data_IF_004643899647
#
_entry.id   IF_004643899647
#
_cell.length_a   1.000
_cell.length_b   1.000
_cell.length_c   1.000
_cell.angle_alpha   90.00
_cell.angle_beta   90.00
_cell.angle_gamma   90.00
#
_symmetry.space_group_name_H-M   'P 1'
#
loop_
_entity.id
_entity.type
_entity.pdbx_description
1 polymer ?
#
# COMPACT_ATOMS: atom_id res chain seq x y z
N UNK A 1 -13.36 -18.24 -12.99
CA UNK A 1 -11.92 -17.87 -13.08
C UNK A 1 -11.08 -17.10 -11.75
N UNK A 2 -10.43 -17.81 -11.45
CA UNK A 2 -10.15 -18.25 -9.79
C UNK A 2 -9.27 -16.40 -9.39
N UNK A 3 -9.53 -16.37 -7.83
CA UNK A 3 -8.63 -15.61 -7.27
C UNK A 3 -7.41 -16.00 -6.50
N UNK A 4 -6.37 -15.71 -6.61
CA UNK A 4 -5.19 -16.61 -6.54
C UNK A 4 -5.29 -15.70 -5.04
N UNK A 5 -5.18 -16.46 -3.96
CA UNK A 5 -5.17 -15.91 -2.40
C UNK A 5 -3.62 -15.60 -1.80
N UNK A 6 -3.04 -14.72 -2.03
CA UNK A 6 -1.48 -14.60 -1.80
C UNK A 6 -1.26 -14.09 -0.42
N UNK A 7 -2.54 -13.79 0.37
CA UNK A 7 -1.94 -13.14 1.80
C UNK A 7 -1.38 -14.49 2.85
N UNK A 8 -0.73 -14.93 2.40
CA UNK A 8 0.37 -15.97 3.32
C UNK A 8 1.50 -16.26 2.83
N UNK A 9 2.89 -14.62 3.03
CA UNK A 9 4.07 -15.23 3.18
C UNK A 9 5.04 -14.31 3.39
N UNK A 10 4.79 -13.12 4.94
CA UNK A 10 5.70 -12.39 4.73
C UNK A 10 5.52 -12.41 7.20
N UNK A 11 6.33 -13.37 7.19
CA UNK A 11 6.55 -13.73 8.69
C UNK A 11 7.56 -12.47 8.88
N UNK A 12 6.71 -11.20 9.49
CA UNK A 12 7.59 -10.26 9.94
C UNK A 12 8.32 -10.75 11.33
N UNK A 13 9.54 -11.58 11.71
CA UNK A 13 10.35 -11.48 12.96
C UNK A 13 9.93 -10.41 13.66
N UNK A 14 9.26 -10.66 14.86
CA UNK A 14 9.32 -10.20 15.99
C UNK A 14 10.55 -8.99 16.00
N UNK A 15 10.72 -7.76 16.54
CA UNK A 15 11.35 -6.84 17.23
C UNK A 15 12.66 -7.18 17.70
N UNK A 16 13.68 -7.03 17.46
CA UNK A 16 14.89 -6.86 18.29
C UNK A 16 14.83 -5.52 19.28
N UNK A 17 14.88 -5.44 20.08
CA UNK A 17 14.98 -4.11 20.87
C UNK A 17 16.27 -3.42 20.90
N UNK A 18 16.27 -1.90 20.89
CA UNK A 18 17.12 -1.30 20.30
C UNK A 18 18.10 -1.01 21.01
N UNK A 19 17.76 -1.58 22.31
CA UNK A 19 18.31 -1.08 24.32
C UNK A 19 19.55 -1.92 24.02
N UNK A 20 19.98 -3.17 23.45
CA UNK A 20 21.03 -4.27 23.09
C UNK A 20 22.74 -3.73 22.81
N UNK A 21 22.48 -2.80 22.16
CA UNK A 21 23.79 -1.84 21.45
C UNK A 21 24.99 -0.97 22.14
N UNK A 22 24.26 -0.59 23.09
CA UNK A 22 25.30 0.31 24.21
C UNK A 22 25.84 0.32 25.07
N UNK A 23 26.63 -1.48 25.51
CA UNK A 23 27.44 -1.90 27.09
C UNK A 23 28.75 -2.18 25.82
N UNK A 24 29.51 -0.72 25.36
CA UNK A 24 30.92 -1.17 25.42
C UNK A 24 31.61 -0.03 26.59
N UNK A 25 31.95 -0.03 27.42
CA UNK A 25 32.99 0.44 28.85
C UNK A 25 34.42 -0.34 28.69
N UNK A 26 35.36 0.44 28.30
CA UNK A 26 36.91 0.09 28.50
C UNK A 26 37.19 0.93 29.92
N UNK A 27 37.15 0.12 30.99
CA UNK A 27 37.99 0.78 32.13
C UNK A 27 39.02 0.67 31.66
N UNK A 28 40.34 2.00 32.37
CA UNK A 28 41.83 1.83 32.40
C UNK A 28 41.90 2.00 34.12
N UNK A 29 42.81 1.10 34.36
CA UNK A 29 43.43 1.06 35.88
C UNK A 29 44.38 1.81 36.00
N UNK A 30 44.95 2.50 36.85
CA UNK A 30 45.64 3.92 37.52
C UNK A 30 46.86 2.55 37.55
N UNK A 31 47.80 3.35 37.10
CA UNK A 31 49.73 2.33 37.40
C UNK A 31 50.24 3.22 38.54
N UNK A 32 50.59 2.27 39.91
CA UNK A 32 50.84 2.82 41.21
C UNK A 32 52.34 2.95 41.17
N UNK A 33 52.61 4.53 41.14
CA UNK A 33 53.70 5.30 41.38
C UNK A 33 54.41 4.63 42.65
N UNK A 34 56.48 4.66 41.88
CA UNK A 34 57.12 3.71 42.63
C UNK A 34 58.07 4.80 43.67
N UNK A 35 57.72 5.34 44.35
CA UNK A 35 58.60 6.40 45.88
C UNK A 35 58.57 6.13 46.86
N UNK A 36 59.02 4.95 46.98
CA UNK A 36 59.60 4.24 48.44
C UNK A 36 61.06 3.78 48.23
N UNK A 37 61.53 4.65 48.23
CA UNK A 37 63.55 3.91 48.68
C UNK A 37 64.68 4.97 48.42
N UNK A 38 64.38 5.70 49.34
CA UNK A 38 65.08 7.07 49.95
C UNK A 38 65.66 7.09 51.17
N UNK A 39 64.77 6.06 52.09
CA UNK A 39 65.00 6.56 53.64
C UNK A 39 65.86 5.77 54.21
N UNK A 40 66.84 4.79 53.79
CA UNK A 40 67.55 3.75 54.29
C UNK A 40 69.47 3.85 54.43
N UNK A 41 69.63 5.21 53.59
CA UNK A 41 70.77 5.42 53.01
C UNK A 41 71.42 5.98 54.11
N UNK A 42 71.00 6.57 54.94
CA UNK A 42 71.76 7.40 56.11
C UNK A 42 72.07 7.25 57.36
N UNK A 43 71.94 6.17 57.78
CA UNK A 43 72.26 5.69 59.48
C UNK A 43 73.60 5.03 59.64
N UNK A 44 74.51 5.08 58.86
CA UNK A 44 75.77 4.53 59.00
C UNK A 44 76.44 5.82 59.48
N UNK A 45 76.77 6.50 60.36
CA UNK A 45 78.07 7.85 59.76
C UNK A 45 78.07 7.87 61.24
N UNK A 46 78.12 7.09 62.56
CA UNK A 46 78.29 7.51 63.73
C UNK A 46 80.44 7.07 64.00
N UNK A 47 80.89 8.22 63.69
CA UNK A 47 82.04 7.59 64.41
C UNK A 47 82.70 8.25 64.85
N UNK A 48 83.34 8.01 66.30
CA UNK A 48 84.15 9.08 67.61
C UNK A 48 84.76 9.98 66.58
N UNK A 49 84.86 11.23 66.72
CA UNK A 49 85.21 12.53 66.71
C UNK A 49 86.36 12.78 67.68
N UNK A 50 87.71 12.18 67.70
CA UNK A 50 88.49 12.67 68.86
C UNK A 50 89.09 14.22 69.14
N UNK A 51 89.01 15.17 69.75
CA UNK A 51 88.87 16.41 70.24
C UNK A 51 89.79 16.84 69.54
N UNK A 52 90.21 17.94 68.42
CA UNK A 52 90.48 18.84 67.86
C UNK A 52 90.71 20.05 68.48
N UNK A 53 91.68 20.68 68.40
CA UNK A 53 92.25 22.03 69.24
C UNK A 53 91.57 23.05 68.78
N UNK A 54 91.27 24.47 69.69
CA UNK A 54 89.99 24.95 68.74
C UNK A 54 90.25 25.84 67.96
N UNK A 55 91.36 26.72 67.54
CA UNK A 55 91.83 26.94 66.13
C UNK A 55 92.21 26.41 65.09
N UNK A 56 92.19 25.03 65.23
CA UNK A 56 92.52 24.13 64.43
C UNK A 56 90.57 23.85 63.88
N UNK A 57 90.43 23.66 64.69
CA UNK A 57 88.43 23.32 64.18
C UNK A 57 87.96 24.43 63.60
N UNK A 58 88.13 25.89 63.65
CA UNK A 58 87.98 26.69 62.99
C UNK A 58 88.10 26.88 61.35
N UNK A 59 89.35 26.61 61.23
CA UNK A 59 90.57 26.21 59.89
C UNK A 59 89.52 25.22 59.07
N UNK A 60 89.68 24.26 60.10
CA UNK A 60 88.91 22.97 59.38
C UNK A 60 87.39 23.29 58.66
N UNK A 61 86.58 24.16 59.45
CA UNK A 61 85.15 24.47 59.74
C UNK A 61 85.14 25.01 58.22
N UNK A 62 85.73 26.46 57.74
CA UNK A 62 85.88 26.93 56.96
C UNK A 62 86.59 26.01 55.81
N UNK A 63 87.60 25.68 55.46
CA UNK A 63 87.79 24.69 54.56
C UNK A 63 86.60 23.35 54.26
N UNK A 64 86.26 22.60 55.10
CA UNK A 64 85.31 21.99 54.86
C UNK A 64 84.14 22.79 53.90
N UNK A 65 83.89 23.82 54.75
CA UNK A 65 82.50 24.83 54.02
C UNK A 65 82.98 25.30 52.53
N UNK A 66 83.75 25.74 52.17
CA UNK A 66 84.65 25.86 50.97
C UNK A 66 85.00 24.83 49.96
N UNK A 67 84.89 23.30 50.91
CA UNK A 67 85.14 22.23 49.97
C UNK A 67 83.27 21.68 49.71
N UNK A 68 82.48 21.73 50.77
CA UNK A 68 81.43 21.41 50.60
C UNK A 68 80.59 22.17 49.34
N UNK A 69 80.67 23.45 49.31
CA UNK A 69 80.60 24.87 48.35
C UNK A 69 80.88 24.54 47.33
N UNK A 70 82.24 23.61 46.94
CA UNK A 70 82.67 23.63 45.62
C UNK A 70 82.19 22.08 45.05
N UNK A 71 81.72 21.07 46.02
CA UNK A 71 81.47 19.87 45.80
C UNK A 71 80.02 19.66 45.72
N UNK A 72 79.10 21.05 46.08
CA UNK A 72 77.55 21.64 45.45
C UNK A 72 77.49 21.75 44.37
N UNK A 73 78.09 22.37 43.83
CA UNK A 73 78.06 23.08 42.42
C UNK A 73 77.97 22.62 41.26
N UNK A 74 78.48 21.16 41.41
CA UNK A 74 77.98 20.40 40.26
C UNK A 74 76.91 19.60 40.63
N UNK A 75 76.78 19.33 41.29
CA UNK A 75 75.51 18.41 41.81
C UNK A 75 74.35 19.52 41.30
N UNK A 76 74.42 21.36 41.82
CA UNK A 76 73.29 21.94 41.36
C UNK A 76 73.32 21.92 39.88
N UNK A 77 74.16 22.39 39.30
CA UNK A 77 74.17 22.51 37.81
C UNK A 77 73.59 20.96 36.96
N UNK A 78 74.31 19.91 37.66
CA UNK A 78 74.02 18.87 36.98
C UNK A 78 71.75 18.20 37.07
N UNK A 79 71.46 18.66 38.95
CA UNK A 79 70.13 18.51 38.75
C UNK A 79 69.22 20.19 37.78
N UNK A 80 69.49 20.79 37.56
CA UNK A 80 69.13 21.88 36.62
C UNK A 80 69.34 21.84 34.84
N UNK A 81 70.42 20.71 34.73
CA UNK A 81 70.16 20.39 32.98
C UNK A 81 69.32 18.90 33.11
N UNK A 82 69.22 18.17 33.92
CA UNK A 82 68.43 17.23 34.19
C UNK A 82 66.86 17.72 34.04
N UNK A 83 66.88 18.61 35.13
CA UNK A 83 65.56 18.91 35.04
C UNK A 83 65.01 20.35 33.78
N UNK A 84 65.85 20.50 33.41
CA UNK A 84 65.43 21.59 31.65
C UNK A 84 64.95 20.27 30.72
N UNK A 85 65.64 19.05 30.45
CA UNK A 85 65.46 18.28 29.67
C UNK A 85 63.97 17.55 29.82
N UNK A 86 63.53 17.46 30.83
CA UNK A 86 62.39 16.63 31.23
C UNK A 86 61.08 17.81 30.89
N UNK A 87 61.54 18.99 31.30
CA UNK A 87 61.02 20.08 31.11
C UNK A 87 60.51 20.19 29.31
N UNK A 88 61.68 20.20 28.13
CA UNK A 88 61.16 20.48 27.15
C UNK A 88 60.76 18.94 26.67
N UNK A 89 60.68 17.71 26.93
CA UNK A 89 59.73 16.82 26.84
C UNK A 89 58.77 16.76 27.24
N UNK A 90 58.26 17.52 28.47
CA UNK A 90 56.75 17.49 28.90
C UNK A 90 56.21 19.01 28.04
N UNK A 91 56.96 19.63 27.64
CA UNK A 91 56.56 20.88 26.53
C UNK A 91 56.22 20.19 25.50
N UNK A 92 56.81 19.38 24.41
CA UNK A 92 56.26 18.97 23.05
C UNK A 92 55.07 17.83 23.62
N UNK A 93 55.19 17.17 24.42
CA UNK A 93 54.25 15.98 24.76
C UNK A 93 52.68 17.32 24.99
N UNK A 94 52.88 18.08 25.99
CA UNK A 94 51.67 19.01 25.60
C UNK A 94 51.44 19.27 24.60
N UNK A 95 52.37 19.82 23.60
CA UNK A 95 51.67 20.41 22.55
C UNK A 95 51.49 19.48 21.66
N UNK A 96 51.91 17.87 21.49
CA UNK A 96 51.05 16.85 21.27
C UNK A 96 49.79 16.70 21.30
N UNK A 97 49.49 16.58 23.09
CA UNK A 97 48.15 16.35 23.32
C UNK A 97 47.51 17.48 22.49
N UNK A 98 47.87 18.57 22.74
CA UNK A 98 46.85 19.78 22.40
C UNK A 98 46.25 19.39 21.37
N UNK A 99 47.26 19.32 19.75
CA UNK A 99 46.96 18.95 18.64
C UNK A 99 46.04 17.77 18.91
N UNK A 100 45.93 16.73 19.74
CA UNK A 100 45.27 15.56 19.26
C UNK A 100 43.65 15.60 20.21
N UNK A 101 43.50 16.57 20.78
CA UNK A 101 42.58 17.21 21.36
C UNK A 101 41.78 18.29 20.59
N UNK A 102 42.57 19.38 19.97
CA UNK A 102 41.84 19.81 18.49
C UNK A 102 41.51 18.86 17.35
N UNK A 103 41.77 17.69 16.98
CA UNK A 103 41.86 17.31 16.52
C UNK A 103 40.35 16.23 16.70
N UNK A 104 40.59 16.13 17.56
CA UNK A 104 38.92 15.15 18.23
C UNK A 104 37.69 16.36 18.20
N UNK A 105 37.97 17.55 18.71
CA UNK A 105 37.31 18.71 19.00
C UNK A 105 36.51 18.31 17.54
N UNK A 106 37.36 18.92 16.49
CA UNK A 106 36.86 18.74 15.16
C UNK A 106 36.21 17.57 14.57
N UNK A 107 36.50 16.50 15.02
CA UNK A 107 35.55 15.30 14.55
C UNK A 107 34.40 14.96 15.43
N UNK A 108 34.21 15.41 17.04
CA UNK A 108 33.51 15.56 17.42
C UNK A 108 32.23 16.76 16.93
N UNK A 109 32.68 18.13 16.40
CA UNK A 109 31.73 18.78 15.53
C UNK A 109 31.11 18.26 14.44
N UNK A 110 32.11 17.39 13.77
CA UNK A 110 31.42 17.16 12.64
C UNK A 110 30.48 15.65 12.58
N UNK A 111 30.87 15.13 13.66
CA UNK A 111 29.79 14.12 14.38
C UNK A 111 28.13 14.68 14.77
N UNK A 112 28.50 15.72 14.98
CA UNK A 112 27.04 16.67 15.83
C UNK A 112 26.47 17.07 14.46
N UNK A 113 27.25 17.47 13.38
CA UNK A 113 26.33 17.85 11.97
C UNK A 113 25.89 16.90 11.41
N UNK A 114 26.53 15.97 11.11
CA UNK A 114 25.96 14.40 10.46
C UNK A 114 24.81 13.89 11.71
N UNK A 115 24.51 14.11 12.67
CA UNK A 115 23.09 14.10 13.52
C UNK A 115 22.08 14.72 13.26
N UNK A 116 22.57 15.98 13.24
CA UNK A 116 21.83 17.13 12.97
C UNK A 116 20.67 16.72 11.87
N UNK A 117 21.89 16.35 10.68
CA UNK A 117 21.18 15.78 9.30
C UNK A 117 20.44 14.53 9.31
N UNK A 118 20.69 13.76 9.73
CA UNK A 118 20.11 12.54 10.19
C UNK A 118 18.64 12.67 10.94
N UNK A 119 18.94 13.65 11.74
CA UNK A 119 17.28 13.67 12.40
C UNK A 119 16.35 14.56 11.35
N UNK A 120 16.99 15.44 10.78
CA UNK A 120 16.21 15.87 9.70
C UNK A 120 15.95 15.23 8.30
N UNK A 121 16.63 14.64 7.83
CA UNK A 121 16.12 13.30 7.11
C UNK A 121 15.07 12.26 7.76
N UNK A 122 15.04 11.76 9.02
CA UNK A 122 14.21 10.92 9.89
C UNK A 122 12.80 11.88 9.48
N UNK A 123 12.57 13.03 10.16
CA UNK A 123 11.89 14.21 10.53
C UNK A 123 10.85 13.83 8.76
N UNK A 124 11.86 14.03 7.99
CA UNK A 124 10.88 14.11 6.33
C UNK A 124 10.39 13.00 6.03
N UNK A 125 11.37 11.82 6.02
CA UNK A 125 10.79 10.40 5.97
C UNK A 125 9.55 9.89 6.77
N UNK A 126 9.69 10.83 8.10
CA UNK A 126 8.06 10.10 9.06
C UNK A 126 6.99 10.91 7.90
N UNK A 127 7.34 12.12 7.49
CA UNK A 127 5.92 12.80 7.23
C UNK A 127 5.86 12.00 5.72
N UNK A 128 6.85 11.52 5.38
CA UNK A 128 6.17 11.29 3.86
C UNK A 128 5.46 10.19 4.03
N UNK A 129 5.88 9.39 5.02
CA UNK A 129 5.47 7.93 5.29
C UNK A 129 3.35 8.31 5.80
N UNK A 130 3.53 9.16 6.95
CA UNK A 130 2.24 9.28 6.84
C UNK A 130 1.61 10.43 6.02
N UNK A 131 1.64 10.57 5.10
CA UNK A 131 1.29 11.01 3.91
C UNK A 131 0.75 9.61 3.01
N UNK A 132 1.61 9.23 2.70
CA UNK A 132 1.83 7.81 1.99
C UNK A 132 0.62 6.97 2.97
N UNK A 133 0.31 6.93 4.31
CA UNK A 133 -0.71 6.36 4.72
C UNK A 133 -2.07 6.51 4.88
N UNK A 134 -2.22 7.97 5.07
CA UNK A 134 -3.43 9.02 4.22
C UNK A 134 -3.68 8.41 3.32
N UNK A 135 -2.83 8.21 2.08
CA UNK A 135 -3.32 8.36 0.83
C UNK A 135 -3.82 7.05 0.66
N UNK A 136 -3.23 5.96 1.44
CA UNK A 136 -3.01 4.26 1.04
C UNK A 136 -4.91 4.02 1.67
N UNK A 137 -5.00 4.63 3.08
CA UNK A 137 -6.29 4.82 3.99
C UNK A 137 -7.28 5.35 2.88
N UNK A 138 -7.59 6.49 2.16
CA UNK A 138 -8.17 6.94 1.17
C UNK A 138 -8.49 5.72 -0.18
N UNK A 139 -7.77 5.38 -0.25
CA UNK A 139 -7.46 4.79 -1.61
C UNK A 139 -8.45 3.36 -1.29
N UNK A 140 -8.27 2.71 0.24
CA UNK A 140 -8.81 1.79 0.31
C UNK A 140 -10.20 1.89 0.72
N UNK A 141 -10.62 3.40 0.95
CA UNK A 141 -12.12 3.80 1.34
C UNK A 141 -12.63 3.84 0.00
N UNK A 142 -11.80 4.74 -0.91
CA UNK A 142 -12.90 4.27 -2.34
C UNK A 142 -12.83 3.36 -3.08
N UNK A 143 -11.82 2.61 -2.78
CA UNK A 143 -12.67 1.18 -3.20
C UNK A 143 -13.55 0.14 -2.85
N UNK A 144 -13.52 0.67 -1.51
CA UNK A 144 -15.10 -0.61 -0.93
C UNK A 144 -16.07 0.32 -1.45
N UNK A 145 -16.40 2.13 -1.37
CA UNK A 145 -17.28 2.51 -2.57
C UNK A 145 -17.59 2.19 -3.80
N UNK A 146 -16.58 2.12 -4.48
CA UNK A 146 -16.19 1.80 -5.70
C UNK A 146 -17.14 -0.21 -6.09
N UNK A 147 -16.42 -0.94 -4.81
CA UNK A 147 -17.36 -1.83 -4.99
C UNK A 147 -18.75 -2.04 -4.67
N UNK A 148 -19.12 -1.43 -3.73
CA UNK A 148 -20.25 -0.94 -2.87
C UNK A 148 -21.44 -0.71 -4.14
N UNK A 149 -20.86 -0.07 -4.99
CA UNK A 149 -21.41 0.85 -5.99
C UNK A 149 -21.63 -0.32 -7.34
N UNK A 150 -21.04 -1.00 -7.70
CA UNK A 150 -20.88 -1.99 -8.68
C UNK A 150 -21.70 -3.41 -8.20
N UNK A 151 -22.47 -3.97 -7.01
CA UNK A 151 -22.84 -4.88 -7.08
C UNK A 151 -23.99 -4.16 -6.55
N UNK A 152 -24.26 -2.84 -6.59
CA UNK A 152 -25.70 -2.23 -6.15
C UNK A 152 -26.46 -2.32 -7.58
N UNK A 153 -25.48 -2.01 -8.93
CA UNK A 153 -25.78 -1.74 -10.14
C UNK A 153 -25.65 -2.80 -11.15
N UNK A 154 -25.43 -3.59 -10.47
CA UNK A 154 -25.27 -5.54 -10.75
C UNK A 154 -26.49 -6.21 -10.53
N UNK A 155 -27.03 -5.63 -9.42
CA UNK A 155 -28.04 -6.31 -8.67
C UNK A 155 -29.59 -5.14 -9.17
N UNK A 156 -29.71 -4.32 -9.83
CA UNK A 156 -30.41 -3.04 -10.37
C UNK A 156 -30.65 -3.77 -11.81
N UNK A 157 -29.28 -4.00 -12.51
CA UNK A 157 -29.29 -4.80 -13.94
C UNK A 157 -30.27 -6.11 -14.03
N UNK A 158 -29.50 -6.67 -13.04
CA UNK A 158 -30.37 -8.22 -12.87
C UNK A 158 -31.86 -8.22 -12.51
N UNK A 159 -32.75 -7.23 -11.84
CA UNK A 159 -33.69 -7.18 -11.32
C UNK A 159 -34.47 -6.71 -12.28
N UNK A 160 -33.51 -5.48 -13.35
CA UNK A 160 -34.67 -4.95 -14.83
C UNK A 160 -34.36 -6.12 -15.72
N UNK A 161 -33.60 -6.80 -15.96
CA UNK A 161 -33.34 -7.63 -16.96
C UNK A 161 -34.58 -8.79 -16.56
N UNK A 162 -34.83 -9.12 -15.17
CA UNK A 162 -36.11 -10.60 -15.14
C UNK A 162 -37.64 -9.68 -15.07
N UNK A 163 -37.50 -8.24 -14.60
CA UNK A 163 -38.44 -8.06 -15.19
C UNK A 163 -39.05 -7.63 -16.24
N UNK A 164 -38.19 -7.12 -17.72
CA UNK A 164 -38.49 -7.17 -19.26
C UNK A 164 -38.94 -8.57 -19.59
N UNK A 165 -37.94 -9.49 -18.96
CA UNK A 165 -37.98 -10.77 -19.90
C UNK A 165 -39.42 -11.07 -19.56
N UNK A 166 -40.23 -10.75 -17.81
CA UNK A 166 -41.48 -11.35 -17.36
C UNK A 166 -42.34 -10.51 -18.56
N UNK A 167 -41.90 -9.57 -18.84
CA UNK A 167 -42.90 -8.31 -19.82
C UNK A 167 -43.05 -8.75 -21.29
N UNK A 168 -41.96 -9.53 -21.82
CA UNK A 168 -41.69 -10.02 -22.84
C UNK A 168 -42.77 -11.55 -22.94
N UNK A 169 -42.43 -12.62 -21.85
CA UNK A 169 -43.34 -13.67 -21.52
C UNK A 169 -44.95 -13.10 -21.79
N UNK A 170 -45.25 -12.19 -21.12
CA UNK A 170 -46.54 -11.65 -21.21
C UNK A 170 -47.37 -11.09 -22.03
N UNK A 171 -46.48 -10.62 -22.98
CA UNK A 171 -46.70 -10.03 -24.24
C UNK A 171 -46.85 -11.05 -25.58
N UNK A 172 -46.10 -12.18 -25.30
CA UNK A 172 -45.88 -13.55 -26.13
C UNK A 172 -47.31 -14.34 -25.85
N UNK A 173 -48.02 -14.65 -24.62
CA UNK A 173 -49.03 -15.28 -24.25
C UNK A 173 -50.41 -13.97 -24.89
N UNK A 174 -50.62 -12.80 -25.12
CA UNK A 174 -51.26 -12.45 -25.56
C UNK A 174 -51.33 -12.61 -27.39
N UNK A 175 -50.05 -11.78 -27.34
CA UNK A 175 -50.25 -12.53 -29.10
C UNK A 175 -50.46 -13.97 -29.35
N UNK A 176 -50.05 -15.12 -28.94
CA UNK A 176 -50.72 -15.92 -29.17
C UNK A 176 -52.25 -16.63 -29.12
N UNK A 177 -52.71 -15.82 -27.93
CA UNK A 177 -54.69 -15.79 -27.30
C UNK A 177 -54.73 -15.21 -28.52
N UNK A 178 -54.33 -13.75 -29.42
CA UNK A 178 -54.85 -13.33 -30.61
C UNK A 178 -54.77 -14.13 -31.59
N UNK A 179 -53.78 -14.27 -32.06
CA UNK A 179 -53.83 -15.47 -32.92
C UNK A 179 -54.75 -16.78 -33.21
N UNK A 180 -54.97 -17.32 -31.72
CA UNK A 180 -55.99 -18.24 -32.21
C UNK A 180 -57.55 -17.48 -31.72
N UNK A 181 -57.96 -16.62 -31.46
CA UNK A 181 -59.20 -15.91 -31.60
C UNK A 181 -59.31 -15.46 -32.80
N UNK A 182 -58.15 -15.10 -34.10
CA UNK A 182 -58.62 -14.70 -35.22
C UNK A 182 -58.32 -16.04 -36.10
N UNK A 183 -57.75 -17.40 -36.17
CA UNK A 183 -57.80 -18.35 -36.69
C UNK A 183 -59.38 -18.69 -36.40
N UNK A 184 -60.15 -18.18 -34.79
CA UNK A 184 -61.85 -18.98 -34.78
C UNK A 184 -62.79 -18.23 -35.87
N UNK A 185 -62.10 -17.01 -35.55
CA UNK A 185 -62.91 -16.12 -36.68
C UNK A 185 -62.93 -16.02 -37.89
N UNK A 186 -61.52 -16.65 -38.63
CA UNK A 186 -61.00 -17.38 -39.58
C UNK A 186 -62.49 -18.09 -40.39
N UNK A 187 -62.27 -19.10 -39.84
CA UNK A 187 -62.98 -20.30 -39.53
C UNK A 187 -64.39 -20.05 -39.21
N UNK A 188 -65.53 -19.25 -38.62
CA UNK A 188 -66.20 -19.17 -38.89
C UNK A 188 -66.66 -18.47 -40.03
N UNK A 189 -65.79 -17.08 -40.17
CA UNK A 189 -66.50 -16.35 -41.72
C UNK A 189 -66.27 -17.65 -42.78
N UNK A 190 -65.57 -18.21 -42.95
CA UNK A 190 -65.69 -19.14 -44.10
C UNK A 190 -66.39 -20.20 -43.89
N UNK A 191 -67.08 -20.66 -42.83
CA UNK A 191 -68.63 -21.37 -42.53
C UNK A 191 -69.70 -20.60 -43.09
N UNK A 192 -69.77 -19.55 -42.76
CA UNK A 192 -70.72 -18.32 -43.16
C UNK A 192 -71.04 -18.09 -44.23
N UNK A 193 -69.78 -17.95 -45.01
CA UNK A 193 -69.76 -18.06 -46.31
C UNK A 193 -70.11 -19.55 -46.97
N UNK A 194 -69.87 -20.44 -47.29
CA UNK A 194 -70.40 -21.77 -47.60
C UNK A 194 -72.07 -21.86 -47.47
N UNK A 195 -72.34 -21.59 -46.16
CA UNK A 195 -74.04 -21.55 -45.62
C UNK A 195 -74.56 -20.34 -46.44
N UNK A 196 -74.11 -19.40 -46.71
CA UNK A 196 -74.67 -18.14 -47.30
C UNK A 196 -74.99 -18.56 -48.77
N UNK A 197 -73.87 -18.93 -49.94
CA UNK A 197 -73.48 -19.95 -50.59
C UNK A 197 -74.42 -20.77 -51.52
N UNK A 198 -74.81 -21.72 -49.94
CA UNK A 198 -75.22 -23.00 -50.13
C UNK A 198 -76.63 -22.37 -50.10
N UNK A 199 -77.41 -21.45 -49.25
CA UNK A 199 -78.54 -20.85 -48.75
C UNK A 199 -78.90 -19.86 -50.46
N UNK A 200 -77.99 -19.34 -51.13
CA UNK A 200 -78.26 -18.40 -52.40
C UNK A 200 -78.77 -19.44 -53.46
N UNK A 201 -77.90 -20.43 -53.62
CA UNK A 201 -78.20 -21.56 -54.69
C UNK A 201 -79.35 -22.05 -54.29
N UNK A 202 -79.64 -22.78 -53.29
CA UNK A 202 -80.90 -23.25 -52.91
C UNK A 202 -82.22 -22.63 -53.39
N UNK A 203 -82.47 -21.20 -52.76
CA UNK A 203 -83.06 -20.20 -52.93
C UNK A 203 -83.37 -20.05 -54.77
N UNK A 204 -82.22 -19.68 -55.59
CA UNK A 204 -82.27 -19.48 -56.68
C UNK A 204 -82.69 -20.60 -57.62
N UNK A 205 -82.67 -21.84 -57.47
CA UNK A 205 -82.84 -23.06 -57.39
C UNK A 205 -84.37 -23.29 -57.47
N UNK A 206 -85.12 -23.22 -56.56
CA UNK A 206 -86.56 -22.43 -55.92
C UNK A 206 -87.18 -21.48 -57.09
N UNK A 207 -86.45 -20.16 -57.09
CA UNK A 207 -87.46 -18.93 -57.69
C UNK A 207 -87.32 -19.37 -58.88
N UNK A 208 -86.00 -19.52 -59.72
CA UNK A 208 -86.08 -19.96 -61.16
C UNK A 208 -86.92 -21.08 -61.42
N UNK A 209 -87.00 -22.38 -61.11
CA UNK A 209 -87.74 -23.14 -61.56
C UNK A 209 -89.15 -22.67 -61.14
N UNK A 210 -89.53 -22.14 -60.69
CA UNK A 210 -91.21 -21.65 -60.22
C UNK A 210 -90.97 -20.90 -61.66
N UNK A 211 -90.31 -19.77 -62.10
CA UNK A 211 -90.47 -18.90 -63.36
C UNK A 211 -90.49 -19.51 -64.43
N UNK A 212 -90.01 -20.63 -64.39
CA UNK A 212 -89.48 -21.79 -65.40
C UNK A 212 -90.70 -22.13 -66.58
N UNK A 213 -91.90 -22.42 -65.16
CA UNK A 213 -93.02 -23.45 -65.83
C UNK A 213 -93.74 -21.94 -66.53
N UNK A 214 -93.66 -20.48 -66.15
CA UNK A 214 -93.77 -19.92 -67.36
C UNK A 214 -93.13 -19.57 -68.28
N UNK A 215 -92.11 -19.87 -68.19
CA UNK A 215 -90.80 -19.21 -69.61
C UNK A 215 -89.93 -20.42 -69.24
N UNK A 216 -90.08 -20.85 -70.29
CA UNK A 216 -89.07 -22.17 -70.46
C UNK A 216 -88.00 -21.89 -70.74
N UNK A 217 -87.94 -20.18 -71.62
CA UNK A 217 -86.54 -20.44 -71.89
C UNK A 217 -85.37 -20.26 -70.92
N UNK A 218 -85.84 -20.27 -69.49
CA UNK A 218 -85.23 -19.81 -68.80
C UNK A 218 -84.54 -21.66 -68.43
N UNK A 219 -83.08 -21.66 -68.03
CA UNK A 219 -82.55 -22.71 -68.14
C UNK A 219 -81.05 -22.61 -66.82
N UNK A 220 -80.99 -21.04 -66.54
CA UNK A 220 -79.67 -20.76 -65.66
C UNK A 220 -80.48 -19.89 -64.81
N UNK A 221 -79.49 -19.79 -64.11
CA UNK A 221 -79.24 -18.11 -62.89
C UNK A 221 -77.92 -18.12 -62.51
N UNK A 222 -78.09 -16.49 -62.05
CA UNK A 222 -77.02 -16.36 -61.58
C UNK A 222 -77.83 -15.08 -59.87
N UNK A 223 -76.43 -15.52 -59.27
CA UNK A 223 -76.72 -14.48 -58.14
C UNK A 223 -75.69 -13.64 -57.93
N UNK A 224 -76.15 -12.16 -57.88
CA UNK A 224 -75.51 -10.80 -57.69
C UNK A 224 -75.93 -9.75 -57.30
N UNK A 225 -75.17 -8.78 -56.23
CA UNK A 225 -75.44 -7.94 -55.22
C UNK A 225 -76.63 -8.70 -54.25
N UNK A 226 -76.90 -9.94 -53.96
CA UNK A 226 -77.52 -10.51 -53.15
C UNK A 226 -79.57 -10.61 -54.48
N UNK A 227 -79.16 -10.06 -55.25
CA UNK A 227 -80.53 -10.95 -55.73
C UNK A 227 -80.20 -11.88 -56.95
N UNK A 228 -81.54 -12.34 -57.61
CA UNK A 228 -81.25 -13.86 -58.50
C UNK A 228 -81.67 -13.27 -59.39
N UNK A 229 -80.92 -13.43 -60.59
CA UNK A 229 -81.49 -13.29 -61.83
C UNK A 229 -81.73 -14.85 -62.45
N UNK A 230 -82.87 -14.55 -62.98
CA UNK A 230 -83.12 -16.07 -64.02
C UNK A 230 -83.15 -15.73 -65.58
N UNK A 231 -82.10 -16.96 -66.35
CA UNK A 231 -81.58 -16.23 -67.03
C UNK A 231 -81.68 -17.49 -68.40
N UNK A 232 -81.92 -17.44 -69.82
CA UNK A 232 -81.99 -18.35 -70.68
C UNK A 232 -80.32 -18.67 -71.17
N UNK A 233 -79.85 -18.02 -70.95
CA UNK A 233 -78.16 -18.52 -70.58
C UNK A 233 -77.57 -17.84 -69.86
N UNK A 234 -76.45 -18.55 -68.93
CA UNK A 234 -75.94 -17.79 -67.14
C UNK A 234 -74.99 -19.12 -67.12
N UNK A 235 -74.24 -18.37 -65.69
CA UNK A 235 -72.69 -19.23 -65.11
C UNK A 235 -73.51 -20.43 -64.52
N UNK A 236 -74.50 -20.37 -63.79
CA UNK A 236 -74.95 -21.61 -63.18
C UNK A 236 -76.18 -22.04 -64.03
N UNK A 237 -76.16 -23.28 -64.25
CA UNK A 237 -77.16 -24.31 -65.08
C UNK A 237 -78.19 -24.87 -64.03
N UNK A 238 -79.55 -24.35 -64.18
CA UNK A 238 -80.65 -24.54 -63.50
C UNK A 238 -81.31 -26.43 -63.85
N UNK A 239 -81.25 -27.13 -63.00
CA UNK A 239 -81.94 -28.17 -62.87
C UNK A 239 -83.10 -28.39 -61.82
N UNK A 240 -84.59 -28.36 -62.71
CA UNK A 240 -85.00 -28.54 -61.90
C UNK A 240 -86.04 -29.58 -61.58
N UNK A 241 -86.14 -30.65 -60.66
CA UNK A 241 -86.49 -31.58 -60.36
C UNK A 241 -88.16 -31.69 -59.76
#
# INVERSE_FOLDING_TARGET
>A
MGLINLSKKFGFKKEAKLDDVLAYRPGSTPQKTKTEKISEFFSGFGKKIRALDPKGLKIAMIIAGVLLLVIAQPAITGYVVKNKNTISILELENIKLGSEVQLMKNMTNDYETQIIDLEKDIAITNNQVESCNKINDDLTNNIKECNSNHDNYKKEMETKNSDLQSQITSKEDIINNLNTQISDLNEEIALSETNYETLGKNTAKNICCTQKIYNSAINSYEIKNNEIYCLSNGPSQLTCF
#
